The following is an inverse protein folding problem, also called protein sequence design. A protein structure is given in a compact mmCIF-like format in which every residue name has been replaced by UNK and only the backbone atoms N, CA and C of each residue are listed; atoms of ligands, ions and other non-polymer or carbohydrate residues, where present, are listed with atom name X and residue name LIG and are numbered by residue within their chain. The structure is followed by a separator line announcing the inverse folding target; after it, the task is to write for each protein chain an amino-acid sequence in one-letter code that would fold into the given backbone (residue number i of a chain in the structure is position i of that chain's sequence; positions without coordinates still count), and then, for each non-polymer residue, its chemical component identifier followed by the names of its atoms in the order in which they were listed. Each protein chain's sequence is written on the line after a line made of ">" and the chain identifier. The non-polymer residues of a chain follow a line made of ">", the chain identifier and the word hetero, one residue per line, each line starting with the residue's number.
data_IF_771634911576
#
_entry.id   IF_771634911576
#
_cell.length_a   1.000
_cell.length_b   1.000
_cell.length_c   1.000
_cell.angle_alpha   90.00
_cell.angle_beta   90.00
_cell.angle_gamma   90.00
#
_symmetry.space_group_name_H-M   'P 1'
#
loop_
_entity.id
_entity.type
_entity.pdbx_description
1 polymer ?
#
# COMPACT_ATOMS: atom_id res chain seq x y z
N UNK A 1 -2.25 -18.59 -19.01
CA UNK A 1 -1.38 -18.35 -17.51
C UNK A 1 -0.49 -17.37 -18.17
N UNK A 2 0.14 -17.15 -19.43
CA UNK A 2 1.24 -16.24 -19.70
C UNK A 2 0.49 -14.92 -19.37
N UNK A 3 -0.16 -14.67 -19.97
CA UNK A 3 -1.03 -13.36 -20.12
C UNK A 3 -1.33 -12.81 -18.69
N UNK A 4 -2.08 -13.64 -17.73
CA UNK A 4 -2.00 -13.20 -16.61
C UNK A 4 -0.94 -12.83 -16.19
N UNK A 5 0.37 -13.54 -15.84
CA UNK A 5 1.46 -13.46 -14.91
C UNK A 5 2.30 -12.13 -15.89
N UNK A 6 1.99 -11.75 -17.32
CA UNK A 6 2.02 -10.86 -17.73
C UNK A 6 1.75 -9.41 -17.34
N UNK A 7 0.42 -10.04 -16.69
CA UNK A 7 -0.26 -8.53 -15.59
C UNK A 7 0.17 -8.30 -14.43
N UNK A 8 0.12 -9.34 -14.16
CA UNK A 8 0.70 -9.44 -12.58
C UNK A 8 2.31 -8.64 -12.16
N UNK A 9 3.45 -8.61 -13.24
CA UNK A 9 4.69 -8.18 -13.00
C UNK A 9 4.18 -6.73 -13.14
N UNK A 10 3.79 -5.80 -13.58
CA UNK A 10 3.25 -4.47 -14.27
C UNK A 10 2.99 -4.04 -12.91
N UNK A 11 1.77 -4.82 -12.05
CA UNK A 11 0.90 -4.40 -11.21
C UNK A 11 1.63 -4.14 -10.11
N UNK A 12 2.49 -5.34 -9.75
CA UNK A 12 3.60 -5.03 -8.73
C UNK A 12 4.61 -4.05 -8.79
N UNK A 13 5.14 -3.98 -9.92
CA UNK A 13 5.81 -2.81 -9.81
C UNK A 13 5.07 -1.25 -10.07
N UNK A 14 3.67 -1.32 -10.28
CA UNK A 14 2.91 -0.02 -10.09
C UNK A 14 2.57 0.07 -8.69
N UNK A 15 2.27 -1.21 -7.65
CA UNK A 15 2.19 -1.12 -6.14
C UNK A 15 2.99 -0.58 -5.59
N UNK A 16 4.64 -1.35 -6.16
CA UNK A 16 5.54 -0.13 -5.01
C UNK A 16 5.86 1.21 -5.45
N UNK A 17 5.68 1.21 -6.78
CA UNK A 17 6.07 2.51 -7.25
C UNK A 17 4.88 3.56 -6.55
N UNK A 18 3.42 3.38 -6.41
CA UNK A 18 2.26 4.11 -6.17
C UNK A 18 2.66 4.23 -3.94
N UNK A 19 3.18 2.82 -3.51
CA UNK A 19 3.76 2.82 -1.92
C UNK A 19 4.67 3.66 -1.89
N UNK A 20 5.94 4.10 -2.82
CA UNK A 20 6.74 5.24 -2.94
C UNK A 20 6.26 6.13 -3.34
N UNK A 21 5.32 6.47 -3.91
CA UNK A 21 5.02 8.00 -4.34
C UNK A 21 4.28 8.67 -3.31
N UNK A 22 3.38 7.80 -3.04
CA UNK A 22 2.29 8.30 -2.05
C UNK A 22 3.19 8.80 -0.56
N UNK A 23 4.44 8.43 -0.59
CA UNK A 23 4.99 8.88 0.89
C UNK A 23 4.72 10.49 1.31
N UNK A 24 4.02 10.71 2.76
CA UNK A 24 3.99 12.11 3.07
C UNK A 24 5.38 12.86 3.32
N UNK A 25 4.83 14.19 2.57
CA UNK A 25 6.03 15.51 3.02
C UNK A 25 6.27 15.56 4.75
N UNK A 26 7.04 15.47 5.75
CA UNK A 26 6.80 15.75 6.81
C UNK A 26 6.32 14.43 7.65
N UNK A 27 6.41 13.10 7.64
CA UNK A 27 5.80 12.51 8.50
C UNK A 27 6.22 12.55 10.21
N UNK A 28 5.82 12.12 11.08
CA UNK A 28 6.11 11.91 12.54
C UNK A 28 7.16 10.19 11.94
N UNK A 29 8.38 10.55 12.69
CA UNK A 29 9.11 9.14 11.79
C UNK A 29 8.87 7.85 12.99
N UNK A 30 8.32 7.71 14.16
CA UNK A 30 7.37 6.79 15.10
C UNK A 30 5.93 5.85 14.39
N UNK A 31 5.02 7.06 14.16
CA UNK A 31 3.83 6.69 13.84
C UNK A 31 3.97 6.19 12.21
N UNK A 32 4.71 7.26 11.49
CA UNK A 32 4.85 6.25 10.29
C UNK A 32 5.51 4.85 10.48
N UNK A 33 6.44 4.25 10.76
CA UNK A 33 7.12 3.35 11.12
C UNK A 33 6.16 2.31 11.50
N UNK A 34 5.23 2.61 12.48
CA UNK A 34 4.05 1.82 13.04
C UNK A 34 3.47 1.35 11.99
N UNK A 35 3.43 2.16 11.20
CA UNK A 35 2.01 1.84 9.78
C UNK A 35 2.88 1.21 8.92
N UNK A 36 3.65 1.20 8.95
CA UNK A 36 4.89 0.30 7.68
C UNK A 36 4.89 -0.68 8.59
N UNK A 37 5.17 -1.21 9.64
CA UNK A 37 5.41 -2.47 9.76
C UNK A 37 4.27 -3.38 9.93
N UNK A 38 2.98 -2.90 10.62
CA UNK A 38 2.08 -3.26 10.78
C UNK A 38 1.26 -3.64 9.50
N UNK A 39 1.45 -2.92 8.00
CA UNK A 39 1.00 -3.21 6.86
C UNK A 39 1.70 -4.39 6.30
N UNK A 40 3.34 -4.41 6.49
CA UNK A 40 4.10 -5.11 5.85
C UNK A 40 3.72 -6.57 6.98
N UNK A 41 3.49 -6.39 8.09
CA UNK A 41 2.54 -7.62 8.76
C UNK A 41 1.46 -8.73 8.52
N UNK A 42 0.58 -7.30 8.39
CA UNK A 42 -0.17 -8.09 7.54
C UNK A 42 -0.78 -8.46 6.15
N UNK A 43 0.29 -8.19 5.19
CA UNK A 43 0.66 -8.23 3.91
C UNK A 43 1.43 -9.95 4.14
N UNK A 44 2.12 -10.48 5.32
CA UNK A 44 2.73 -11.66 5.71
C UNK A 44 1.50 -12.69 5.86
N UNK A 45 0.72 -12.05 7.17
CA UNK A 45 -0.44 -13.02 7.07
C UNK A 45 -1.53 -13.21 6.00
N UNK A 46 -1.96 -12.23 5.44
CA UNK A 46 -2.62 -12.45 4.05
C UNK A 46 -1.48 -13.74 2.92
N UNK A 47 -0.71 -13.64 2.82
CA UNK A 47 0.00 -14.29 2.06
C UNK A 47 -0.12 -15.84 2.69
N UNK A 48 0.16 -15.64 4.26
CA UNK A 48 -0.04 -16.99 4.86
C UNK A 48 -1.29 -17.43 4.98
N UNK A 49 -2.49 -16.77 4.92
CA UNK A 49 -3.98 -17.26 5.04
C UNK A 49 -4.00 -17.81 3.65
N UNK A 50 -3.88 -17.54 2.42
CA UNK A 50 -3.57 -17.27 1.09
C UNK A 50 -3.28 -19.40 0.90
N UNK A 51 -1.90 -19.04 1.54
CA UNK A 51 -1.32 -20.51 1.26
C UNK A 51 -1.86 -21.79 1.62
N UNK A 52 -2.37 -21.68 3.43
CA UNK A 52 -3.36 -22.13 4.21
C UNK A 52 -4.49 -22.30 3.58
N UNK A 53 -5.16 -21.69 3.09
CA UNK A 53 -6.37 -22.05 1.97
C UNK A 53 -6.48 -22.31 0.79
N UNK A 54 -5.57 -22.35 0.08
CA UNK A 54 -4.87 -22.97 -1.38
C UNK A 54 -4.52 -24.65 -1.15
N UNK A 55 -3.63 -24.67 0.24
CA UNK A 55 -3.08 -25.90 0.71
C UNK A 55 -4.33 -27.31 1.00
N UNK A 56 -5.57 -26.17 1.80
CA UNK A 56 -6.34 -27.35 2.01
C UNK A 56 -6.99 -27.71 0.94
N UNK A 57 -7.26 -26.56 0.20
CA UNK A 57 -8.74 -26.71 -0.92
C UNK A 57 -8.27 -27.86 -1.94
N UNK A 58 -6.95 -28.08 -1.74
CA UNK A 58 -6.29 -29.04 -2.75
C UNK A 58 -5.83 -30.46 -2.46
N UNK A 59 -6.12 -30.63 -0.97
CA UNK A 59 -5.06 -31.65 -0.73
C UNK A 59 -6.33 -32.70 -0.76
N UNK A 60 -7.44 -32.72 -1.54
CA UNK A 60 -8.01 -33.85 -1.67
C UNK A 60 -8.10 -34.05 -3.35
N UNK A 61 -7.15 -33.17 -4.24
CA UNK A 61 -7.28 -33.23 -5.59
C UNK A 61 -6.29 -34.50 -6.18
N UNK A 62 -6.10 -34.67 -7.25
CA UNK A 62 -5.28 -35.04 -8.24
C UNK A 62 -3.75 -34.42 -8.59
N UNK A 63 -4.00 -33.61 -8.39
CA UNK A 63 -3.52 -31.98 -8.68
C UNK A 63 -2.88 -31.53 -7.37
N UNK A 64 -2.81 -32.06 -6.18
CA UNK A 64 -2.71 -32.02 -4.74
C UNK A 64 -0.87 -31.23 -4.54
N UNK A 65 0.18 -31.70 -5.51
CA UNK A 65 1.76 -30.86 -5.69
C UNK A 65 1.51 -29.62 -6.30
N UNK A 66 0.51 -28.85 -7.07
CA UNK A 66 0.52 -27.77 -7.78
C UNK A 66 0.06 -26.68 -6.64
N UNK A 67 -0.36 -27.26 -5.30
CA UNK A 67 -0.41 -26.09 -4.15
C UNK A 67 0.65 -25.08 -4.28
N UNK A 68 1.24 -25.08 -4.25
CA UNK A 68 2.85 -23.80 -3.99
C UNK A 68 2.77 -23.10 -5.24
N UNK A 69 2.39 -23.14 -6.58
CA UNK A 69 2.19 -22.76 -7.75
C UNK A 69 1.18 -21.97 -7.44
N UNK A 70 0.03 -22.33 -7.45
CA UNK A 70 -1.37 -21.86 -7.28
C UNK A 70 -1.55 -20.64 -6.00
N UNK A 71 -0.85 -21.01 -5.11
CA UNK A 71 -0.90 -20.14 -2.96
C UNK A 71 -0.13 -18.45 -4.23
N UNK A 72 1.07 -19.17 -4.62
CA UNK A 72 1.99 -18.37 -5.01
C UNK A 72 1.67 -17.32 -6.50
N UNK A 73 0.81 -17.99 -6.86
CA UNK A 73 -0.28 -16.99 -7.80
C UNK A 73 -1.22 -16.08 -7.45
N UNK A 74 -2.12 -16.58 -6.25
CA UNK A 74 -3.13 -15.70 -5.65
C UNK A 74 -2.12 -14.66 -4.59
N UNK A 75 -1.10 -14.83 -4.46
CA UNK A 75 -0.04 -14.10 -3.43
C UNK A 75 0.22 -12.61 -4.28
N UNK A 76 0.92 -12.86 -5.51
CA UNK A 76 1.53 -12.13 -6.45
C UNK A 76 0.09 -11.25 -6.74
N UNK A 77 -1.54 -11.51 -6.29
CA UNK A 77 -2.43 -10.47 -7.04
C UNK A 77 -2.98 -9.88 -5.38
N UNK A 78 -2.71 -10.56 -4.26
CA UNK A 78 -3.65 -9.94 -3.41
C UNK A 78 -2.29 -8.97 -2.34
N UNK A 79 -1.47 -9.18 -2.31
CA UNK A 79 -0.30 -8.78 -1.95
C UNK A 79 0.13 -7.16 -2.30
N UNK A 80 0.30 -7.11 -3.67
CA UNK A 80 0.18 -5.88 -4.57
C UNK A 80 -0.90 -5.27 -4.58
N UNK A 81 -2.31 -5.63 -4.00
CA UNK A 81 -3.50 -5.14 -3.89
C UNK A 81 -3.36 -4.32 -2.49
N UNK A 82 -3.04 -5.04 -1.78
CA UNK A 82 -2.74 -4.53 -0.44
C UNK A 82 -2.02 -3.85 -0.20
N UNK A 83 -0.87 -3.93 -0.85
CA UNK A 83 0.49 -2.30 -0.32
C UNK A 83 -0.28 -1.43 -0.83
N UNK A 84 -0.66 -1.02 -2.63
CA UNK A 84 -1.33 0.10 -3.05
C UNK A 84 -2.63 0.60 -1.60
N UNK A 85 -3.40 -0.01 -1.61
CA UNK A 85 -4.48 -0.01 -0.61
C UNK A 85 -3.65 0.93 0.88
N UNK A 86 -2.87 -0.39 1.65
CA UNK A 86 -2.10 0.61 2.32
C UNK A 86 -1.27 2.03 2.27
N UNK A 87 -0.76 1.75 0.63
CA UNK A 87 -0.11 3.39 0.57
C UNK A 87 -1.19 4.46 -0.05
N UNK A 88 -2.34 4.20 -0.26
CA UNK A 88 -3.37 5.05 -0.19
C UNK A 88 -3.93 5.38 1.14
N UNK A 89 -4.31 4.47 1.88
CA UNK A 89 -4.87 4.88 3.70
C UNK A 89 -3.45 5.48 4.61
N UNK A 90 -2.37 5.29 4.00
CA UNK A 90 -1.01 6.21 4.29
C UNK A 90 -0.80 7.68 4.10
N UNK A 91 -1.50 7.48 2.85
CA UNK A 91 -1.47 9.28 2.59
C UNK A 91 -2.87 9.95 3.02
N UNK A 92 -3.92 9.09 3.28
CA UNK A 92 -5.19 9.67 3.85
C UNK A 92 -4.94 10.24 5.14
N UNK A 93 -3.76 9.50 5.91
CA UNK A 93 -3.92 9.32 7.68
C UNK A 93 -3.03 10.53 7.80
N UNK A 94 -1.63 10.53 6.80
CA UNK A 94 -0.68 11.42 7.14
C UNK A 94 -0.17 12.11 6.16
N UNK A 95 -0.94 12.16 5.35
CA UNK A 95 -1.11 13.35 4.36
C UNK A 95 -1.28 14.36 4.74
N UNK A 96 -0.26 15.66 4.88
CA UNK A 96 -0.58 17.26 5.36
C UNK A 96 -1.60 17.84 4.65
N UNK A 97 -2.87 17.63 5.28
CA UNK A 97 -4.14 18.88 5.34
C UNK A 97 -3.10 19.93 5.74
N UNK A 98 -2.64 21.09 5.00
CA UNK A 98 -2.15 21.90 5.13
C UNK A 98 -3.19 23.13 6.07
N UNK A 99 -2.27 23.29 7.04
CA UNK A 99 -3.02 24.29 7.67
C UNK A 99 -2.93 25.83 6.79
N UNK A 100 -4.79 25.93 5.90
CA UNK A 100 -4.89 27.17 5.30
C UNK A 100 -3.76 28.25 5.88
N UNK A 101 -2.66 28.27 4.97
CA UNK A 101 -1.66 30.13 5.69
C UNK A 101 -2.62 30.67 6.40
N UNK A 102 -2.88 31.35 7.32
CA UNK A 102 -3.35 32.65 7.65
C UNK A 102 -3.36 33.72 6.44
N UNK A 103 -4.00 33.80 6.31
CA UNK A 103 -3.93 34.90 4.87
C UNK A 103 -3.23 36.14 6.06
N UNK A 104 -1.77 36.12 5.76
CA UNK A 104 -1.16 37.05 5.94
C UNK A 104 -1.60 38.40 5.22
N UNK A 105 -2.86 39.03 5.05
CA UNK A 105 -3.91 39.97 4.60
C UNK A 105 -3.43 41.32 6.28
N UNK A 106 -2.50 41.21 6.72
CA UNK A 106 -2.14 42.54 7.34
C UNK A 106 -1.49 43.17 6.70
N UNK A 107 -1.80 43.62 5.46
CA UNK A 107 -0.48 44.53 5.09
C UNK A 107 -0.14 45.29 5.85
N UNK A 108 1.19 45.29 5.83
CA UNK A 108 1.88 47.04 6.15
C UNK A 108 1.19 48.21 5.83
N UNK A 109 0.31 48.78 6.67
CA UNK A 109 -0.63 50.00 6.56
C UNK A 109 0.48 51.17 6.81
N UNK A 110 1.92 51.09 7.16
CA UNK A 110 2.67 52.14 6.97
C UNK A 110 2.76 53.37 5.71
N UNK A 111 1.77 52.77 4.74
CA UNK A 111 2.11 53.62 4.13
C UNK A 111 0.55 54.04 3.08
N UNK A 112 -0.36 54.54 3.92
CA UNK A 112 -1.86 55.46 4.11
C UNK A 112 -1.60 56.65 5.13
N UNK A 113 -1.10 57.44 4.78
CA UNK A 113 -0.94 58.58 5.41
C UNK A 113 -1.93 59.54 4.76
N UNK A 114 -3.27 59.47 4.88
CA UNK A 114 -4.66 60.67 4.87
C UNK A 114 -4.03 61.77 5.54
#
# INVERSE_FOLDING_TARGET
>A
MLFAVSLMIPLLGFSVWVFWRLSPPRPDPTSMRVYNIAASVLALLLAGAIAWYVRGSMAGGTDHGMWPVIAAYYVMAVVPLWLAVAGGIRRLIFGAREPSKPLEISQDLSKTRF
#
